data_IF_550485372547
#
_entry.id   IF_550485372547
#
_cell.length_a   1.000
_cell.length_b   1.000
_cell.length_c   1.000
_cell.angle_alpha   90.00
_cell.angle_beta   90.00
_cell.angle_gamma   90.00
#
_symmetry.space_group_name_H-M   'P 1'
#
loop_
_entity.id
_entity.type
_entity.pdbx_description
1 polymer ?
#
# COMPACT_ATOMS: atom_id res chain seq x y z
N UNK A 1 -22.04 36.30 -0.02
CA UNK A 1 -21.37 35.47 0.94
C UNK A 1 -21.31 33.76 0.52
N UNK A 2 -19.88 33.35 0.85
CA UNK A 2 -19.94 32.28 -0.20
C UNK A 2 -20.11 30.98 1.19
N UNK A 3 -21.29 30.20 0.81
CA UNK A 3 -21.33 29.60 2.57
C UNK A 3 -20.70 27.87 1.98
N UNK A 4 -19.57 28.04 1.21
CA UNK A 4 -18.47 26.71 1.20
C UNK A 4 -17.61 26.62 2.40
N UNK A 5 -17.45 26.73 2.91
CA UNK A 5 -16.46 26.74 4.41
C UNK A 5 -17.43 25.86 5.19
N UNK A 6 -18.12 24.79 4.98
CA UNK A 6 -18.10 23.44 5.75
C UNK A 6 -16.50 23.04 5.98
N UNK A 7 -16.69 22.92 7.66
CA UNK A 7 -15.70 22.16 8.01
C UNK A 7 -15.71 20.42 7.51
N UNK A 8 -15.46 20.49 6.23
CA UNK A 8 -15.18 19.37 5.33
C UNK A 8 -13.97 18.42 5.83
N UNK A 9 -14.60 17.06 6.97
CA UNK A 9 -13.25 16.12 6.71
C UNK A 9 -12.31 15.97 5.86
N UNK A 10 -11.04 16.14 6.55
CA UNK A 10 -10.17 15.66 5.85
C UNK A 10 -9.59 14.30 5.86
N UNK A 11 -9.38 13.53 4.43
CA UNK A 11 -9.21 12.18 3.75
C UNK A 11 -8.23 12.21 3.70
N UNK A 12 -7.39 11.30 4.57
CA UNK A 12 -6.19 10.58 4.03
C UNK A 12 -5.84 9.25 2.39
N UNK A 13 -5.67 9.89 1.44
CA UNK A 13 -5.83 8.30 0.51
C UNK A 13 -4.41 8.25 0.25
N UNK A 14 -4.67 6.53 -0.01
CA UNK A 14 -3.19 6.40 -0.35
C UNK A 14 -2.67 4.85 -1.66
N UNK A 15 -1.91 4.95 -2.48
CA UNK A 15 -1.63 3.61 -2.50
C UNK A 15 -0.45 2.91 -2.79
N UNK A 16 -0.51 1.48 -2.11
CA UNK A 16 0.58 1.10 -1.81
C UNK A 16 0.15 -0.69 -2.48
N UNK A 17 1.64 -1.03 -3.09
CA UNK A 17 2.00 -2.14 -3.88
C UNK A 17 2.12 -3.32 -3.30
N UNK A 18 1.31 -4.30 -3.43
CA UNK A 18 2.08 -5.44 -2.29
C UNK A 18 2.16 -6.50 -3.17
N UNK A 19 3.74 -6.76 -3.55
CA UNK A 19 4.24 -7.81 -3.88
C UNK A 19 4.11 -9.45 -3.46
N UNK A 20 3.72 -10.21 -4.20
CA UNK A 20 3.11 -11.38 -3.64
C UNK A 20 4.43 -12.16 -3.13
N UNK A 21 5.66 -12.42 -3.56
CA UNK A 21 6.71 -12.59 -3.30
C UNK A 21 7.84 -11.61 -3.47
N UNK A 22 9.09 -11.87 -2.60
CA UNK A 22 9.99 -11.18 -2.62
C UNK A 22 11.03 -11.77 -3.81
N UNK A 23 11.73 -10.74 -4.36
CA UNK A 23 12.59 -10.84 -5.61
C UNK A 23 13.54 -11.24 -5.60
N UNK A 24 13.33 -13.11 -6.33
CA UNK A 24 14.61 -13.69 -6.71
C UNK A 24 15.60 -13.54 -7.57
N UNK A 25 16.63 -12.94 -7.75
CA UNK A 25 17.30 -12.32 -9.13
C UNK A 25 17.33 -14.17 -9.71
N UNK A 26 17.76 -14.79 -8.94
CA UNK A 26 17.84 -16.55 -9.75
C UNK A 26 17.04 -17.47 -9.49
N UNK A 27 16.93 -18.58 -10.52
CA UNK A 27 15.99 -19.30 -10.24
C UNK A 27 16.77 -19.95 -9.59
N UNK A 28 15.84 -21.53 -9.37
CA UNK A 28 16.46 -23.08 -8.56
C UNK A 28 17.60 -23.57 -9.41
N UNK A 29 18.72 -24.27 -9.01
CA UNK A 29 19.77 -24.85 -10.24
C UNK A 29 20.08 -25.98 -8.84
N UNK A 30 20.96 -27.03 -9.32
CA UNK A 30 21.53 -27.94 -8.92
C UNK A 30 22.33 -27.80 -7.20
N UNK A 31 22.54 -28.51 -6.64
CA UNK A 31 23.08 -27.77 -5.33
C UNK A 31 25.08 -28.19 -5.73
N UNK A 32 25.41 -27.07 -5.39
CA UNK A 32 26.74 -26.56 -5.90
C UNK A 32 27.24 -26.02 -7.67
N UNK A 33 25.58 -26.00 -8.74
CA UNK A 33 26.21 -25.24 -9.82
C UNK A 33 25.17 -23.63 -9.81
N UNK A 34 26.01 -22.77 -10.17
CA UNK A 34 25.00 -21.84 -10.65
C UNK A 34 24.09 -21.66 -11.44
N UNK A 35 23.10 -20.90 -10.78
CA UNK A 35 21.47 -20.87 -12.14
C UNK A 35 22.13 -19.51 -12.87
N UNK A 36 22.28 -19.77 -14.25
CA UNK A 36 22.91 -18.99 -15.30
C UNK A 36 21.14 -18.18 -15.37
N UNK A 37 20.15 -19.13 -15.47
CA UNK A 37 18.71 -18.44 -15.58
C UNK A 37 18.81 -17.36 -14.84
N UNK A 38 18.36 -16.25 -15.51
CA UNK A 38 18.22 -14.98 -14.76
C UNK A 38 16.57 -14.65 -15.70
N UNK A 39 15.32 -14.40 -15.02
CA UNK A 39 14.19 -14.06 -15.62
C UNK A 39 13.60 -13.40 -14.87
N UNK A 40 12.81 -12.59 -15.20
CA UNK A 40 11.82 -11.27 -13.85
C UNK A 40 10.45 -12.06 -13.30
N UNK A 41 10.95 -13.08 -12.99
CA UNK A 41 9.22 -14.39 -12.49
C UNK A 41 8.83 -13.37 -11.74
N UNK A 42 8.71 -11.88 -11.23
CA UNK A 42 8.10 -11.76 -9.64
C UNK A 42 6.84 -10.28 -10.31
N UNK A 43 6.77 -10.50 -11.69
CA UNK A 43 6.09 -9.44 -12.37
C UNK A 43 5.13 -9.35 -12.63
N UNK A 44 4.31 -10.97 -12.34
CA UNK A 44 2.98 -11.13 -12.60
C UNK A 44 1.98 -11.51 -11.63
N UNK A 45 2.36 -11.24 -10.21
CA UNK A 45 1.32 -11.20 -9.55
C UNK A 45 1.93 -9.91 -8.01
N UNK A 46 1.50 -8.57 -8.30
CA UNK A 46 1.28 -7.25 -7.63
C UNK A 46 0.14 -7.22 -7.40
N UNK A 47 -0.72 -6.90 -6.24
CA UNK A 47 -1.50 -6.37 -6.07
C UNK A 47 -1.81 -4.96 -5.57
N UNK A 48 -2.38 -4.30 -5.84
CA UNK A 48 -2.31 -2.55 -5.53
C UNK A 48 -3.43 -2.39 -4.58
N UNK A 49 -3.37 -1.73 -3.20
CA UNK A 49 -4.22 -1.50 -2.40
C UNK A 49 -4.83 0.16 -2.17
N UNK A 50 -5.37 0.46 -2.24
CA UNK A 50 -6.30 2.38 -2.24
C UNK A 50 -6.66 2.08 -0.82
N UNK A 51 -6.52 2.46 0.13
CA UNK A 51 -7.16 3.32 1.37
C UNK A 51 -7.12 4.44 1.67
N UNK A 52 -8.19 4.54 2.48
CA UNK A 52 -8.94 6.28 3.08
C UNK A 52 -8.73 6.23 4.59
N UNK A 53 -7.95 7.07 5.39
CA UNK A 53 -8.58 7.45 6.55
C UNK A 53 -9.18 8.65 6.76
N UNK A 54 -10.14 8.71 7.85
CA UNK A 54 -10.70 9.91 8.17
C UNK A 54 -10.32 9.85 9.83
N UNK A 55 -10.08 11.47 9.62
CA UNK A 55 -9.75 11.47 11.24
C UNK A 55 -10.37 12.18 11.88
N UNK A 56 -11.22 11.54 12.42
CA UNK A 56 -12.55 12.18 13.56
C UNK A 56 -11.52 13.13 14.87
N UNK A 57 -11.72 14.17 14.99
CA UNK A 57 -11.40 15.33 16.22
C UNK A 57 -12.61 14.04 16.99
N UNK A 58 -12.23 14.34 18.48
CA UNK A 58 -12.84 13.59 19.90
C UNK A 58 -14.50 15.00 20.02
N UNK A 59 -14.89 14.54 20.20
CA UNK A 59 -15.99 15.49 20.71
C UNK A 59 -15.52 15.71 21.80
N UNK A 60 -15.62 16.90 22.34
CA UNK A 60 -15.44 17.57 24.25
C UNK A 60 -16.93 17.10 24.30
N UNK A 61 -17.08 16.13 25.67
CA UNK A 61 -18.42 15.87 26.44
C UNK A 61 -18.06 16.97 27.37
N UNK A 62 -19.23 17.91 27.01
CA UNK A 62 -19.75 18.91 27.87
C UNK A 62 -20.08 18.13 28.90
N UNK A 63 -19.69 17.50 30.66
CA UNK A 63 -20.11 17.36 31.41
C UNK A 63 -20.61 18.59 32.45
N UNK A 64 -22.26 18.82 32.20
CA UNK A 64 -22.58 19.65 33.20
C UNK A 64 -22.65 19.32 34.65
#
# INVERSE_FOLDING_TARGET
>A
MDKTAQEKPIVYLDECGFKAFAHRPYGYSTKGQVCHGSDNWHLKNQSNAIGAIIVRSAKKQNIL
#
